data_IF_987751023978
#
_entry.id   IF_987751023978
#
_cell.length_a   1.000
_cell.length_b   1.000
_cell.length_c   1.000
_cell.angle_alpha   90.00
_cell.angle_beta   90.00
_cell.angle_gamma   90.00
#
_symmetry.space_group_name_H-M   'P 1'
#
loop_
_entity.id
_entity.type
_entity.pdbx_description
1 polymer ?
#
# COMPACT_ATOMS: atom_id res chain seq x y z
N UNK A 1 15.55 -16.34 5.25
CA UNK A 1 14.75 -17.13 4.78
C UNK A 1 13.60 -16.59 4.95
N UNK A 2 12.86 -16.49 6.14
CA UNK A 2 11.65 -16.29 6.28
C UNK A 2 11.22 -14.63 6.02
N UNK A 3 11.87 -13.65 6.22
CA UNK A 3 11.26 -12.29 5.68
C UNK A 3 11.16 -11.90 4.02
N UNK A 4 11.80 -12.62 2.95
CA UNK A 4 11.47 -12.56 1.97
C UNK A 4 9.92 -13.00 1.53
N UNK A 5 9.73 -14.43 2.05
CA UNK A 5 8.26 -14.94 2.05
C UNK A 5 7.26 -14.15 2.18
N UNK A 6 6.94 -12.83 3.42
CA UNK A 6 6.48 -12.32 3.88
C UNK A 6 6.37 -10.91 2.92
N UNK A 7 7.17 -10.14 2.76
CA UNK A 7 7.48 -9.66 1.27
C UNK A 7 7.06 -9.55 0.22
N UNK A 8 7.24 -10.81 -0.68
CA UNK A 8 6.29 -11.30 -1.57
C UNK A 8 4.69 -11.39 -1.46
N UNK A 9 4.73 -12.32 0.00
CA UNK A 9 2.89 -12.39 -0.22
C UNK A 9 2.01 -10.44 0.32
N UNK A 10 2.82 -9.98 0.99
CA UNK A 10 2.82 -8.10 1.41
C UNK A 10 2.57 -7.64 0.06
N UNK A 11 3.15 -7.83 -0.70
CA UNK A 11 3.33 -6.93 -2.42
C UNK A 11 1.90 -8.07 -3.25
N UNK A 12 1.80 -8.91 -3.27
CA UNK A 12 0.41 -9.50 -4.08
C UNK A 12 -0.97 -8.95 -3.22
N UNK A 13 -0.69 -8.80 -1.97
CA UNK A 13 -2.18 -8.00 -0.96
C UNK A 13 -2.13 -6.72 -1.45
N UNK A 14 -1.58 -5.94 -0.67
CA UNK A 14 -1.02 -4.66 -1.21
C UNK A 14 -1.49 -4.07 -2.81
N UNK A 15 -0.91 -4.60 -4.29
CA UNK A 15 -1.52 -4.57 -5.10
C UNK A 15 -2.78 -5.22 -5.48
N UNK A 16 -3.33 -6.22 -4.63
CA UNK A 16 -4.81 -6.48 -5.18
C UNK A 16 -5.72 -5.10 -4.64
N UNK A 17 -5.36 -4.91 -3.11
CA UNK A 17 -5.76 -3.94 -2.43
C UNK A 17 -6.31 -2.85 -3.43
N UNK A 18 -5.32 -2.02 -3.42
CA UNK A 18 -5.01 -0.86 -4.70
C UNK A 18 -5.58 -1.11 -6.12
N UNK A 19 -5.46 -2.44 -6.31
CA UNK A 19 -6.25 -2.60 -7.44
C UNK A 19 -7.89 -2.52 -7.44
N UNK A 20 -8.63 -3.12 -5.95
CA UNK A 20 -10.19 -3.13 -6.22
C UNK A 20 -10.41 -1.45 -5.69
N UNK A 21 -9.58 -0.40 -4.96
CA UNK A 21 -10.40 0.99 -4.94
C UNK A 21 -8.70 1.52 -5.18
N UNK A 22 -9.21 3.33 -5.15
CA UNK A 22 -7.75 3.80 -4.91
C UNK A 22 -7.89 4.35 -3.22
N UNK A 23 -6.79 3.43 -2.82
CA UNK A 23 -6.72 3.76 -1.11
C UNK A 23 -5.23 4.20 -0.50
N UNK A 24 -5.30 5.24 0.10
CA UNK A 24 -3.65 5.83 0.34
C UNK A 24 -3.48 5.03 0.61
N UNK A 25 -2.00 5.29 1.54
CA UNK A 25 -0.87 4.39 1.86
C UNK A 25 -1.11 3.79 3.58
N UNK A 26 -2.04 4.84 4.17
CA UNK A 26 -2.62 4.64 5.37
C UNK A 26 -3.58 3.72 5.47
N UNK A 27 -4.56 4.00 4.35
CA UNK A 27 -5.47 3.01 3.79
C UNK A 27 -5.47 1.57 3.47
N UNK A 28 -4.24 1.22 3.10
CA UNK A 28 -3.47 -0.13 2.68
C UNK A 28 -3.15 -0.61 4.21
N UNK A 29 -2.35 -0.19 4.84
CA UNK A 29 -2.22 -0.42 6.35
C UNK A 29 -3.13 -0.93 7.02
N UNK A 30 -4.42 0.05 7.35
CA UNK A 30 -5.34 -0.38 7.91
C UNK A 30 -5.96 -1.76 7.40
N UNK A 31 -6.39 -2.17 6.34
CA UNK A 31 -6.98 -3.02 5.64
C UNK A 31 -5.93 -4.45 5.21
N UNK A 32 -4.68 -4.42 5.40
CA UNK A 32 -4.21 -5.50 5.47
C UNK A 32 -3.97 -5.62 7.34
N UNK A 33 -3.71 -4.80 8.11
CA UNK A 33 -4.35 -5.01 9.35
C UNK A 33 -5.43 -5.57 9.60
N UNK A 34 -6.39 -5.20 9.02
CA UNK A 34 -7.78 -5.93 9.07
C UNK A 34 -7.85 -7.39 8.35
N UNK A 35 -7.49 -7.83 7.30
CA UNK A 35 -7.36 -9.21 6.83
C UNK A 35 -6.10 -10.35 7.37
N UNK A 36 -4.95 -9.77 7.77
CA UNK A 36 -3.68 -10.68 8.09
C UNK A 36 -3.62 -10.06 9.97
N UNK A 37 -4.35 -10.31 10.37
CA UNK A 37 -4.09 -9.20 11.96
C UNK A 37 -2.85 -8.42 12.04
N UNK A 38 -1.60 -8.24 11.05
CA UNK A 38 -0.28 -8.38 11.75
C UNK A 38 -0.35 -6.61 11.04
N UNK A 39 0.25 -6.23 11.89
CA UNK A 39 0.92 -4.72 11.64
C UNK A 39 2.13 -4.24 11.18
N UNK A 40 1.58 -4.00 9.90
CA UNK A 40 2.84 -3.37 8.75
C UNK A 40 3.46 -2.19 9.21
N UNK A 41 4.86 -1.77 9.36
CA UNK A 41 5.01 -0.88 9.41
C UNK A 41 5.37 -0.14 8.25
N UNK A 42 4.92 1.60 8.35
CA UNK A 42 5.02 2.84 7.41
C UNK A 42 6.17 2.04 6.32
N UNK A 43 7.53 2.61 7.00
CA UNK A 43 8.38 2.35 7.02
C UNK A 43 8.66 0.93 5.72
N UNK A 44 7.80 0.02 5.89
CA UNK A 44 7.66 -1.05 5.05
C UNK A 44 6.93 -0.83 3.93
N UNK A 45 5.95 -0.54 4.26
CA UNK A 45 4.55 -0.43 2.83
C UNK A 45 4.80 0.95 1.98
N UNK A 46 5.36 2.14 2.42
CA UNK A 46 5.61 2.84 1.39
C UNK A 46 6.97 2.93 0.24
N UNK A 47 7.55 2.63 0.89
CA UNK A 47 8.43 2.20 -0.31
C UNK A 47 8.02 1.07 -1.14
N UNK A 48 7.35 -0.21 -0.92
CA UNK A 48 6.77 -1.24 -1.57
C UNK A 48 5.79 -0.14 -2.80
N UNK A 49 4.99 0.54 -2.02
CA UNK A 49 3.91 1.47 -2.60
C UNK A 49 4.54 2.22 -4.22
N UNK A 50 6.04 2.92 -3.58
CA UNK A 50 6.14 3.22 -4.64
C UNK A 50 7.16 2.98 -5.62
N UNK A 51 7.67 1.54 -5.18
CA UNK A 51 8.26 0.58 -6.44
C UNK A 51 7.15 0.08 -7.30
N UNK A 52 5.52 -0.18 -6.47
CA UNK A 52 4.69 -0.75 -7.54
C UNK A 52 4.30 0.92 -8.16
N UNK A 53 4.51 2.00 -7.98
CA UNK A 53 4.23 3.13 -8.59
C UNK A 53 4.76 3.29 -10.18
N UNK A 54 6.79 3.39 -9.47
CA UNK A 54 7.85 3.02 -10.13
C UNK A 54 7.44 2.43 -11.56
N UNK A 55 7.13 0.84 -11.37
CA UNK A 55 7.00 -0.48 -12.09
C UNK A 55 5.23 -0.27 -12.68
N UNK A 56 4.45 0.75 -12.30
CA UNK A 56 3.78 1.18 -13.22
C UNK A 56 2.04 0.26 -12.89
N UNK A 57 2.53 -0.44 -11.80
CA UNK A 57 1.76 -1.08 -11.14
C UNK A 57 -0.03 -0.47 -10.66
N UNK A 58 0.90 0.90 -10.32
CA UNK A 58 -0.26 1.37 -9.61
C UNK A 58 0.18 3.19 -9.80
N UNK A 59 -1.37 3.62 -9.84
CA UNK A 59 -1.20 4.99 -10.55
C UNK A 59 -1.46 5.87 -8.85
N UNK A 60 -0.62 6.57 -8.41
CA UNK A 60 -0.82 7.79 -7.52
C UNK A 60 -1.71 8.97 -7.45
N UNK A 61 -2.71 9.28 -7.47
CA UNK A 61 -3.69 10.71 -7.90
C UNK A 61 -2.82 11.44 -6.16
N UNK A 62 -2.88 12.33 -6.71
CA UNK A 62 -3.07 13.70 -5.79
C UNK A 62 -4.15 14.30 -5.52
N UNK A 63 -4.92 13.77 -4.60
CA UNK A 63 -6.16 14.25 -4.42
C UNK A 63 -6.61 15.13 -3.61
N UNK A 64 -6.72 16.58 -3.46
CA UNK A 64 -6.83 17.61 -2.51
C UNK A 64 -8.85 17.71 -1.97
N UNK A 65 -8.11 16.98 -0.83
CA UNK A 65 -9.17 17.13 0.32
C UNK A 65 -9.18 18.34 0.71
N UNK A 66 -9.91 19.62 0.83
CA UNK A 66 -9.53 20.77 1.21
C UNK A 66 -8.49 20.95 1.50
N UNK A 67 -7.85 21.53 2.79
CA UNK A 67 -6.40 22.02 2.76
C UNK A 67 -5.17 20.74 3.00
N UNK A 68 -5.47 19.70 2.92
CA UNK A 68 -4.91 18.42 2.91
C UNK A 68 -4.64 17.91 1.60
N UNK A 69 -3.54 17.66 1.10
CA UNK A 69 -2.65 16.62 -0.31
C UNK A 69 -3.17 15.42 0.67
N UNK A 70 -4.01 14.38 -0.15
CA UNK A 70 -3.73 13.16 0.11
C UNK A 70 -3.41 12.11 -1.14
N UNK A 71 -2.30 11.51 -0.87
CA UNK A 71 -2.27 11.04 -2.35
C UNK A 71 -2.75 9.60 -1.63
N UNK A 72 -3.70 9.41 -3.37
CA UNK A 72 -4.85 7.74 -3.36
C UNK A 72 -4.05 7.02 -4.09
#
# INVERSE_FOLDING_TARGET
MIRATIRGFSRSIILWLVSQKPTSGYGVLKEIKRLTGQTFHPGVVYPLLYELEEEGFTIGDWVQRGRKRIKY
#
